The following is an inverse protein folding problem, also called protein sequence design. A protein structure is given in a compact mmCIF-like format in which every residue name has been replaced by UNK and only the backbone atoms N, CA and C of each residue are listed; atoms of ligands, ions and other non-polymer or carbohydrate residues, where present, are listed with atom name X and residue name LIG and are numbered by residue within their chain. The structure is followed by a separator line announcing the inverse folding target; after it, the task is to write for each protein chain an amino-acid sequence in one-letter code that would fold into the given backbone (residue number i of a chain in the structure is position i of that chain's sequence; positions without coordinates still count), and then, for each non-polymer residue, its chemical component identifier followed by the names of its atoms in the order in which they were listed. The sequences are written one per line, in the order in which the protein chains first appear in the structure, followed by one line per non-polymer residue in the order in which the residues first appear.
data_IF_507009169582
#
_entry.id   IF_507009169582
#
_cell.length_a   1.000
_cell.length_b   1.000
_cell.length_c   1.000
_cell.angle_alpha   90.00
_cell.angle_beta   90.00
_cell.angle_gamma   90.00
#
_symmetry.space_group_name_H-M   'P 1'
#
loop_
_entity.id
_entity.type
_entity.pdbx_description
1 polymer ?
#
# COMPACT_ATOMS: atom_id res chain seq x y z
N UNK A 1 21.82 -10.93 -8.38
CA UNK A 1 21.54 -9.99 -7.48
C UNK A 1 20.42 -10.30 -6.80
N UNK A 2 20.25 -10.25 -5.54
CA UNK A 2 19.61 -10.15 -4.83
C UNK A 2 18.36 -9.51 -4.47
N UNK A 3 17.46 -10.27 -4.58
CA UNK A 3 15.92 -10.14 -4.94
C UNK A 3 15.84 -9.57 -2.64
N UNK A 4 14.80 -8.23 -2.89
CA UNK A 4 15.11 -8.10 -1.53
C UNK A 4 13.39 -8.69 -1.53
N UNK A 5 13.17 -9.33 0.31
CA UNK A 5 11.59 -10.05 0.48
C UNK A 5 10.88 -9.15 -0.19
N UNK A 6 10.48 -8.13 -0.15
CA UNK A 6 9.79 -7.27 -0.93
C UNK A 6 9.93 -7.14 -2.46
N UNK A 7 9.16 -7.44 -3.54
CA UNK A 7 9.62 -7.67 -4.42
C UNK A 7 8.78 -6.43 -5.74
N UNK A 8 9.82 -5.40 -5.96
CA UNK A 8 9.19 -4.59 -6.97
C UNK A 8 9.78 -4.35 -8.00
N UNK A 9 9.09 -4.65 -9.26
CA UNK A 9 9.52 -4.61 -10.55
C UNK A 9 9.41 -3.25 -11.48
N UNK A 10 9.84 -3.33 -12.45
CA UNK A 10 9.56 -1.83 -13.30
C UNK A 10 10.35 -1.31 -13.53
N UNK A 11 9.75 -0.02 -13.18
CA UNK A 11 10.64 1.48 -12.57
C UNK A 11 10.27 1.59 -11.19
N UNK A 12 11.68 1.48 -10.61
CA UNK A 12 11.88 1.87 -9.28
C UNK A 12 11.94 3.65 -9.43
N UNK A 13 10.97 4.14 -8.29
CA UNK A 13 11.25 5.66 -7.98
C UNK A 13 11.39 5.73 -6.43
N UNK A 14 12.53 6.06 -5.76
CA UNK A 14 13.00 6.31 -4.38
C UNK A 14 11.73 7.38 -4.34
N UNK A 15 11.35 7.07 -2.65
CA UNK A 15 10.73 7.87 -1.80
C UNK A 15 11.03 9.10 -1.93
N UNK A 16 10.34 10.15 -1.51
CA UNK A 16 10.59 11.83 -1.48
C UNK A 16 11.04 11.82 0.19
N UNK A 17 9.86 11.35 1.28
CA UNK A 17 9.74 11.08 2.63
C UNK A 17 9.89 10.04 2.60
N UNK A 18 10.53 9.20 4.01
CA UNK A 18 10.45 7.67 4.41
C UNK A 18 10.77 7.52 5.60
N UNK A 19 9.89 6.98 6.67
CA UNK A 19 10.10 6.85 8.31
C UNK A 19 11.34 5.88 8.33
N UNK A 20 12.15 5.06 6.98
CA UNK A 20 13.25 4.18 7.54
C UNK A 20 14.10 4.31 8.62
N UNK A 21 14.60 5.80 8.54
CA UNK A 21 15.19 6.38 9.52
C UNK A 21 14.94 6.38 11.18
N UNK A 22 13.60 6.42 11.27
CA UNK A 22 13.18 6.29 12.31
C UNK A 22 12.84 5.35 13.27
N UNK A 23 13.72 4.62 13.12
CA UNK A 23 13.81 2.93 13.93
C UNK A 23 12.85 1.96 14.11
N UNK A 24 11.81 2.71 13.13
CA UNK A 24 10.70 1.63 13.95
C UNK A 24 10.35 0.28 12.77
N UNK A 25 10.54 -0.74 13.43
CA UNK A 25 10.59 -2.05 12.66
C UNK A 25 9.02 -2.61 12.23
N UNK A 26 8.06 -1.95 12.57
CA UNK A 26 6.80 -2.87 12.14
C UNK A 26 5.62 -2.53 11.28
N UNK A 27 6.13 -0.76 11.33
CA UNK A 27 5.54 0.02 10.29
C UNK A 27 6.53 1.12 9.16
N UNK A 28 6.33 0.80 8.07
CA UNK A 28 7.14 1.64 7.23
C UNK A 28 6.71 2.69 6.47
N UNK A 29 6.50 4.09 6.19
CA UNK A 29 5.53 5.07 5.79
C UNK A 29 6.48 6.00 4.91
N UNK A 30 5.73 5.75 3.61
CA UNK A 30 7.09 6.35 2.67
C UNK A 30 5.93 7.61 2.07
N UNK A 31 6.56 8.43 1.35
CA UNK A 31 5.89 9.21 0.18
C UNK A 31 6.77 8.95 -1.04
N UNK A 32 5.90 8.96 -2.24
CA UNK A 32 6.07 8.90 -3.49
C UNK A 32 5.35 9.59 -4.36
N UNK A 33 6.76 10.26 -5.35
CA UNK A 33 5.92 11.44 -6.89
C UNK A 33 6.60 10.41 -8.03
N UNK A 34 5.18 10.33 -8.54
CA UNK A 34 5.64 9.24 -9.79
C UNK A 34 5.20 9.94 -11.07
N UNK A 35 5.99 9.96 -12.28
CA UNK A 35 5.29 9.98 -13.86
C UNK A 35 4.58 8.81 -14.06
N UNK A 36 3.65 9.12 -15.34
CA UNK A 36 2.81 7.95 -15.83
C UNK A 36 3.92 6.66 -15.81
N UNK A 37 3.27 5.87 -15.11
CA UNK A 37 3.99 4.49 -15.22
C UNK A 37 3.50 2.67 -14.98
N UNK A 38 4.13 2.22 -14.79
CA UNK A 38 3.58 0.98 -13.99
C UNK A 38 4.01 0.25 -13.12
N UNK A 39 3.72 -0.41 -12.11
CA UNK A 39 4.74 -1.31 -11.05
C UNK A 39 3.86 -2.77 -10.49
N UNK A 40 4.77 -3.57 -10.52
CA UNK A 40 4.05 -4.80 -10.04
C UNK A 40 5.07 -5.06 -8.69
N UNK A 41 4.60 -5.45 -7.62
CA UNK A 41 4.53 -5.22 -6.02
C UNK A 41 4.34 -6.72 -5.63
N UNK A 42 4.96 -7.46 -4.94
CA UNK A 42 4.67 -8.41 -3.55
C UNK A 42 5.53 -8.38 -2.78
N UNK A 43 4.73 -7.68 -1.40
CA UNK A 43 4.90 -7.59 0.12
C UNK A 43 4.90 -9.35 0.78
N UNK A 44 5.83 -9.99 1.00
CA UNK A 44 5.80 -11.31 1.34
C UNK A 44 5.25 -11.58 2.96
N UNK A 45 5.72 -10.12 4.21
CA UNK A 45 4.97 -9.97 5.02
C UNK A 45 4.69 -9.06 5.44
N UNK A 46 4.09 -8.00 4.67
CA UNK A 46 3.68 -6.48 5.06
C UNK A 46 2.33 -6.50 4.45
N UNK A 47 0.99 -5.80 4.86
CA UNK A 47 0.51 -5.21 4.54
C UNK A 47 0.70 -3.90 3.96
N UNK A 48 -0.22 -3.43 2.78
CA UNK A 48 -0.03 -2.05 1.96
C UNK A 48 -1.31 -1.58 2.22
N UNK A 49 -0.93 -0.06 2.43
CA UNK A 49 -2.40 0.59 2.49
C UNK A 49 -1.18 2.01 1.56
N UNK A 50 -1.88 1.78 0.20
CA UNK A 50 -1.90 3.11 0.16
C UNK A 50 -2.73 4.20 -0.10
N UNK A 51 -2.56 5.51 0.06
CA UNK A 51 -3.25 6.76 0.11
C UNK A 51 -2.93 7.60 -1.19
N UNK A 52 -4.18 8.05 -2.10
CA UNK A 52 -3.75 9.46 -2.86
C UNK A 52 -3.31 10.67 -2.30
N UNK A 53 -2.41 11.04 -2.70
CA UNK A 53 -2.15 12.84 -2.33
C UNK A 53 -2.18 13.60 -3.58
N UNK A 54 -2.57 13.42 -4.65
CA UNK A 54 -2.17 14.07 -6.28
C UNK A 54 -3.60 14.62 -5.56
N UNK A 55 -2.85 15.96 -6.52
CA UNK A 55 -3.88 17.30 -6.38
C UNK A 55 -5.23 17.60 -7.43
N UNK A 56 -5.24 15.93 -8.32
CA UNK A 56 -6.13 15.87 -9.64
C UNK A 56 -6.20 14.52 -9.62
N UNK A 57 -7.47 14.06 -10.30
CA UNK A 57 -8.11 12.49 -10.00
C UNK A 57 -6.55 12.01 -10.73
N UNK A 58 -6.58 10.82 -10.79
CA UNK A 58 -5.54 10.02 -11.33
C UNK A 58 -6.26 8.43 -11.89
N UNK A 59 -6.12 8.20 -13.11
CA UNK A 59 -6.94 6.93 -13.61
C UNK A 59 -5.80 5.81 -13.10
N UNK A 60 -6.18 4.66 -12.01
CA UNK A 60 -5.61 3.69 -12.42
C UNK A 60 -6.29 2.44 -12.68
N UNK A 61 -5.06 1.41 -13.33
CA UNK A 61 -5.81 0.14 -13.76
C UNK A 61 -4.87 -0.66 -12.62
N UNK A 62 -5.37 -1.62 -11.55
CA UNK A 62 -5.26 -2.20 -10.53
C UNK A 62 -5.54 -3.83 -10.71
N UNK A 63 -4.44 -4.66 -10.10
CA UNK A 63 -4.80 -6.45 -10.58
C UNK A 63 -4.61 -6.51 -9.66
N UNK A 64 -5.54 -7.60 -8.31
CA UNK A 64 -5.28 -7.93 -7.19
C UNK A 64 -5.74 -8.97 -7.32
N UNK A 65 -5.08 -10.47 -6.60
CA UNK A 65 -5.85 -11.27 -6.82
C UNK A 65 -6.40 -12.43 -7.87
N UNK A 66 -6.24 -12.11 -8.98
CA UNK A 66 -6.57 -12.13 -10.34
C UNK A 66 -8.07 -11.37 -10.70
N UNK A 67 -7.81 -10.11 -9.79
CA UNK A 67 -9.14 -9.00 -10.23
C UNK A 67 -8.53 -7.93 -10.60
N UNK A 68 -9.28 -7.01 -11.47
CA UNK A 68 -8.73 -5.96 -12.66
C UNK A 68 -9.57 -5.23 -12.26
N UNK A 69 -9.20 -3.63 -11.86
CA UNK A 69 -10.41 -2.63 -11.24
C UNK A 69 -9.55 -1.47 -12.16
N UNK A 70 -10.26 -0.73 -12.20
CA UNK A 70 -10.10 0.82 -13.21
C UNK A 70 -11.02 2.06 -12.68
N UNK A 71 -10.27 2.96 -12.32
CA UNK A 71 -10.88 3.95 -11.32
C UNK A 71 -9.95 5.17 -11.45
N UNK A 72 -10.71 6.32 -11.00
CA UNK A 72 -9.82 7.92 -10.88
C UNK A 72 -9.86 7.74 -9.32
N UNK A 73 -8.29 7.74 -8.82
CA UNK A 73 -8.20 8.02 -7.45
C UNK A 73 -8.41 9.64 -7.29
N UNK A 74 -9.19 9.78 -6.35
CA UNK A 74 -8.83 11.47 -5.77
C UNK A 74 -8.01 11.36 -4.58
N UNK A 75 -7.93 12.91 -4.08
CA UNK A 75 -7.14 12.44 -2.85
C UNK A 75 -7.72 12.18 -1.41
N UNK A 76 -7.39 11.22 -1.15
CA UNK A 76 -8.04 10.73 0.43
C UNK A 76 -7.99 9.09 -0.14
N UNK A 77 -8.22 8.93 -1.15
CA UNK A 77 -8.62 7.32 -1.63
C UNK A 77 -7.80 6.29 -1.06
N UNK A 78 -8.06 5.29 -1.00
CA UNK A 78 -7.30 4.55 -0.57
C UNK A 78 -7.14 3.12 -1.04
N UNK A 79 -6.53 2.40 -0.96
CA UNK A 79 -6.08 1.21 -2.06
C UNK A 79 -5.78 -0.07 -0.54
N UNK A 80 -5.88 -1.12 -0.51
CA UNK A 80 -5.62 -2.15 0.46
C UNK A 80 -5.01 -3.27 -0.08
N UNK A 81 -3.62 -3.78 0.24
CA UNK A 81 -3.19 -5.03 -0.20
C UNK A 81 -3.06 -6.07 0.78
N UNK A 82 -3.05 -6.92 1.10
CA UNK A 82 -2.63 -7.87 2.50
C UNK A 82 -1.32 -8.57 1.84
N UNK A 83 -0.64 -9.00 2.59
CA UNK A 83 0.33 -9.74 2.78
C UNK A 83 0.49 -10.77 1.77
N UNK A 84 0.99 -10.94 1.04
CA UNK A 84 1.62 -12.26 0.21
C UNK A 84 0.61 -12.18 -1.04
N UNK A 85 -0.13 -10.98 -1.17
CA UNK A 85 -0.66 -10.85 -2.50
C UNK A 85 -0.27 -9.94 -3.69
N UNK A 86 0.14 -10.77 -4.55
CA UNK A 86 1.12 -9.90 -5.75
C UNK A 86 -0.24 -8.94 -6.43
N UNK A 87 0.50 -7.56 -6.82
CA UNK A 87 -0.57 -6.43 -7.25
C UNK A 87 -0.03 -5.76 -8.33
N UNK A 88 -0.45 -5.29 -9.10
CA UNK A 88 -0.40 -4.61 -10.57
C UNK A 88 -0.95 -3.28 -10.43
N UNK A 89 -0.24 -2.05 -10.64
CA UNK A 89 -1.19 -0.51 -10.95
C UNK A 89 -0.55 -0.01 -11.99
N UNK A 90 -1.02 0.63 -12.82
CA UNK A 90 -0.81 1.58 -14.12
C UNK A 90 -1.56 2.52 -14.01
N UNK A 91 -0.74 3.77 -14.29
CA UNK A 91 -1.68 4.90 -13.89
C UNK A 91 -0.90 5.70 -15.25
N UNK A 92 -1.80 7.18 -15.55
CA UNK A 92 -1.46 7.66 -16.76
C UNK A 92 -1.30 9.31 -16.50
N UNK A 93 -1.17 9.72 -15.54
CA UNK A 93 -1.12 10.85 -15.10
C UNK A 93 0.01 10.43 -13.83
N UNK A 94 0.45 11.85 -14.06
CA UNK A 94 1.38 12.25 -12.41
C UNK A 94 0.66 11.89 -10.99
N UNK A 95 1.40 10.86 -10.68
CA UNK A 95 1.13 10.48 -9.07
C UNK A 95 1.75 10.79 -8.01
N UNK A 96 1.26 11.05 -7.09
CA UNK A 96 1.60 11.47 -5.54
C UNK A 96 0.40 10.40 -4.74
N UNK A 97 0.83 9.55 -3.96
CA UNK A 97 1.25 8.81 -2.82
C UNK A 97 1.53 8.62 -1.58
N UNK A 98 0.85 8.48 -0.30
CA UNK A 98 1.45 7.52 0.80
C UNK A 98 1.11 6.44 1.12
N UNK A 99 2.20 5.67 1.41
CA UNK A 99 2.32 4.17 1.74
C UNK A 99 2.51 3.82 2.52
N UNK A 100 2.03 2.87 3.54
CA UNK A 100 2.18 2.44 4.72
C UNK A 100 1.94 0.82 4.38
N UNK A 101 3.05 0.56 5.07
CA UNK A 101 3.48 -0.75 4.97
C UNK A 101 3.34 -1.54 6.28
N UNK A 102 2.60 -2.20 7.29
CA UNK A 102 2.46 -2.96 8.33
C UNK A 102 3.58 -4.34 8.34
N UNK A 103 3.51 -5.05 9.27
CA UNK A 103 4.09 -6.38 9.26
C UNK A 103 2.63 -6.81 9.58
N UNK A 104 2.67 -8.41 9.45
CA UNK A 104 1.61 -9.32 9.48
C UNK A 104 1.52 -9.58 10.57
N UNK A 105 3.06 -9.72 11.54
CA UNK A 105 3.28 -10.28 12.68
C UNK A 105 2.57 -8.82 13.73
N UNK A 106 2.84 -7.42 13.20
CA UNK A 106 2.40 -6.45 14.38
C UNK A 106 1.23 -6.53 14.08
N UNK A 107 0.30 -6.96 13.15
CA UNK A 107 -1.33 -6.47 12.91
C UNK A 107 -2.01 -7.97 13.96
N UNK A 108 -1.13 -8.81 13.76
CA UNK A 108 -1.39 -10.07 14.67
C UNK A 108 -1.47 -9.94 16.38
N UNK A 109 -0.18 -9.16 16.28
CA UNK A 109 -0.15 -8.86 17.70
C UNK A 109 -1.25 -7.52 18.14
N UNK A 110 -1.10 -6.79 17.19
CA UNK A 110 -2.62 -5.52 17.86
C UNK A 110 -3.61 -6.30 17.96
N UNK A 111 -4.32 -7.24 17.19
CA UNK A 111 -5.46 -7.82 17.25
C UNK A 111 -5.61 -8.71 18.56
N UNK A 112 -4.49 -9.38 18.83
CA UNK A 112 -4.32 -9.96 20.30
C UNK A 112 -4.65 -9.16 21.48
N UNK A 113 -3.94 -8.03 21.43
CA UNK A 113 -3.28 -7.15 23.07
C UNK A 113 -4.42 -6.17 22.47
N UNK A 114 -4.95 -5.87 21.69
CA UNK A 114 -5.98 -4.31 21.56
C UNK A 114 -7.17 -4.40 21.56
N UNK A 115 -7.51 -5.75 20.48
CA UNK A 115 -8.49 -6.27 20.31
C UNK A 115 -9.23 -7.67 20.53
N UNK A 116 -8.38 -8.16 21.12
CA UNK A 116 -8.96 -9.49 21.96
C UNK A 116 -9.49 -10.21 20.64
N UNK A 117 -9.00 -10.39 19.55
CA UNK A 117 -9.38 -10.99 18.42
C UNK A 117 -8.08 -12.13 18.35
N UNK A 118 -8.50 -13.36 18.11
CA UNK A 118 -7.85 -14.41 17.69
C UNK A 118 -7.41 -14.07 16.17
N UNK A 119 -5.50 -13.97 16.50
CA UNK A 119 -4.98 -13.53 15.21
C UNK A 119 -5.05 -14.97 14.07
N UNK A 120 -5.58 -15.98 14.14
CA UNK A 120 -5.48 -16.82 13.14
C UNK A 120 -7.17 -16.67 12.37
N UNK A 121 -7.92 -15.56 12.84
CA UNK A 121 -8.98 -15.01 12.69
C UNK A 121 -9.07 -13.68 11.49
N UNK A 122 -7.86 -12.74 11.97
CA UNK A 122 -7.88 -12.09 11.39
C UNK A 122 -7.30 -11.96 9.91
N UNK A 123 -8.34 -11.69 9.16
CA UNK A 123 -8.03 -11.17 8.16
C UNK A 123 -7.87 -9.35 7.40
N UNK A 124 -7.06 -9.21 6.42
CA UNK A 124 -6.78 -7.81 5.84
C UNK A 124 -7.69 -8.20 4.57
N UNK A 125 -8.40 -7.68 4.16
CA UNK A 125 -9.63 -7.65 3.60
C UNK A 125 -8.37 -6.71 1.86
N UNK A 126 -8.66 -7.40 0.77
CA UNK A 126 -7.84 -6.62 -0.35
C UNK A 126 -8.94 -5.36 -0.77
N UNK A 127 -8.71 -4.20 -1.03
CA UNK A 127 -9.91 -3.28 -1.29
C UNK A 127 -8.86 -2.38 -2.67
N UNK A 128 -9.91 -2.55 -3.39
CA UNK A 128 -9.15 -1.48 -4.95
C UNK A 128 -9.18 -0.16 -4.10
N UNK A 129 -10.34 0.48 -3.50
CA UNK A 129 -10.98 1.97 -3.48
C UNK A 129 -11.42 1.92 -2.58
N UNK A 130 -11.26 2.89 -1.53
CA UNK A 130 -12.31 3.40 0.03
C UNK A 130 -11.51 4.24 0.44
N UNK A 131 -12.11 5.14 1.52
CA UNK A 131 -11.73 6.68 2.13
C UNK A 131 -12.02 6.01 3.83
N UNK A 132 -11.64 6.64 4.54
CA UNK A 132 -11.46 6.58 5.77
C UNK A 132 -11.00 7.98 6.48
N UNK A 133 -11.71 9.06 6.77
CA UNK A 133 -11.74 10.25 7.21
C UNK A 133 -10.78 10.47 8.39
N UNK A 134 -10.63 9.39 9.70
CA UNK A 134 -9.43 9.72 9.91
C UNK A 134 -8.23 9.19 9.61
N UNK A 135 -7.65 8.63 8.60
CA UNK A 135 -6.25 8.57 8.01
C UNK A 135 -5.98 9.86 7.30
N UNK A 136 -7.54 10.52 6.30
CA UNK A 136 -7.40 11.52 5.64
C UNK A 136 -6.58 12.87 6.55
N UNK A 137 -7.14 13.01 7.80
CA UNK A 137 -6.56 14.04 8.77
C UNK A 137 -5.46 14.35 9.20
N UNK A 138 -4.46 13.46 8.87
CA UNK A 138 -3.37 12.95 9.10
C UNK A 138 -2.17 13.60 8.40
#
# INVERSE_FOLDING_TARGET
MKMPPTHQTEIYHPPILSSQDRGWSNILVEQFQSPPGETTCHYSDEHAICMSLAPRPVRFLQIKGGRTHISLYGKGDLSITPAQMPFFARWDSDDRLLQIRITDRFMAQVATEALSIDPARLEVIPTFRTRDPQLEAI
#
